data_IF_524329416257
#
_entry.id   IF_524329416257
#
_cell.length_a   1.000
_cell.length_b   1.000
_cell.length_c   1.000
_cell.angle_alpha   90.00
_cell.angle_beta   90.00
_cell.angle_gamma   90.00
#
_symmetry.space_group_name_H-M   'P 1'
#
loop_
_entity.id
_entity.type
_entity.pdbx_description
1 polymer ?
#
# COMPACT_ATOMS: atom_id res chain seq x y z
N UNK A 1 -4.39 0.94 14.78
CA UNK A 1 -4.34 -0.29 15.16
C UNK A 1 -3.44 -1.17 14.10
N UNK A 2 -2.16 -1.74 14.41
CA UNK A 2 -1.79 -2.48 13.11
C UNK A 2 -1.53 -4.25 13.24
N UNK A 3 -2.30 -5.24 12.72
CA UNK A 3 -2.29 -6.55 12.86
C UNK A 3 -1.76 -7.19 11.45
N UNK A 4 -0.38 -7.59 11.66
CA UNK A 4 0.24 -8.50 10.34
C UNK A 4 -0.72 -9.66 10.37
N UNK A 5 -0.64 -10.07 8.59
CA UNK A 5 -1.50 -11.67 8.52
C UNK A 5 -0.09 -12.32 8.02
N UNK A 6 1.31 -11.77 8.29
CA UNK A 6 2.56 -12.69 7.50
C UNK A 6 2.50 -13.64 8.04
N UNK A 7 3.38 -14.66 7.38
CA UNK A 7 3.45 -16.01 8.06
C UNK A 7 2.87 -17.16 7.23
N UNK A 8 2.66 -18.30 7.95
CA UNK A 8 2.31 -18.95 6.99
C UNK A 8 0.46 -19.13 6.75
N UNK A 9 0.46 -19.66 5.55
CA UNK A 9 -1.38 -19.99 4.52
C UNK A 9 -1.27 -20.39 4.11
N UNK A 10 -2.16 -20.90 4.01
CA UNK A 10 -2.98 -22.47 3.48
C UNK A 10 -2.84 -22.09 1.81
N UNK A 11 -2.50 -22.95 0.84
CA UNK A 11 -2.39 -22.88 -0.57
C UNK A 11 -3.25 -23.68 -1.56
N UNK A 12 -3.53 -23.53 -2.68
CA UNK A 12 -3.64 -24.59 -3.72
C UNK A 12 -3.77 -23.90 -4.71
N UNK A 13 -3.57 -24.68 -6.03
CA UNK A 13 -3.58 -24.15 -7.36
C UNK A 13 -4.92 -24.88 -7.66
N UNK A 14 -6.02 -23.64 -8.16
CA UNK A 14 -7.34 -24.06 -8.93
C UNK A 14 -7.15 -24.78 -10.17
N UNK A 15 -8.06 -25.71 -10.39
CA UNK A 15 -8.20 -27.10 -10.83
C UNK A 15 -9.15 -26.24 -11.85
N UNK A 16 -9.99 -25.25 -11.62
CA UNK A 16 -11.15 -24.15 -12.62
C UNK A 16 -12.59 -25.66 -12.70
N UNK A 17 -12.51 -26.64 -12.21
CA UNK A 17 -13.29 -27.81 -12.48
C UNK A 17 -14.46 -27.54 -10.97
N UNK A 18 -14.43 -26.64 -10.62
CA UNK A 18 -15.42 -25.63 -9.65
C UNK A 18 -15.16 -26.82 -8.25
N UNK A 19 -14.10 -27.56 -7.75
CA UNK A 19 -13.92 -28.19 -6.48
C UNK A 19 -13.64 -26.90 -5.25
N UNK A 20 -13.02 -25.45 -5.89
CA UNK A 20 -12.84 -24.59 -4.95
C UNK A 20 -13.60 -23.64 -4.83
N UNK A 21 -14.36 -22.99 -3.78
CA UNK A 21 -15.35 -22.01 -3.66
C UNK A 21 -14.80 -21.50 -2.47
N UNK A 22 -14.97 -19.52 -2.47
CA UNK A 22 -14.58 -19.20 -1.74
C UNK A 22 -15.34 -19.08 -0.41
N UNK A 23 -16.25 -20.08 0.10
CA UNK A 23 -17.08 -20.33 1.31
C UNK A 23 -16.77 -21.48 2.14
N UNK A 24 -15.59 -22.64 1.46
CA UNK A 24 -15.11 -23.87 1.86
C UNK A 24 -13.72 -24.13 2.61
N UNK A 25 -13.36 -24.26 3.48
CA UNK A 25 -12.21 -24.53 3.32
C UNK A 25 -11.49 -25.13 2.50
N UNK A 26 -10.28 -24.74 2.04
CA UNK A 26 -9.39 -25.64 0.77
C UNK A 26 -9.19 -26.67 1.20
N UNK A 27 -9.69 -27.70 0.46
CA UNK A 27 -8.89 -29.33 0.31
C UNK A 27 -7.63 -29.46 0.19
N UNK A 28 -6.82 -30.60 0.90
CA UNK A 28 -5.69 -30.93 0.91
C UNK A 28 -4.83 -29.56 0.49
N UNK A 29 -4.78 -28.35 1.70
CA UNK A 29 -3.90 -27.38 1.05
C UNK A 29 -2.35 -27.50 1.17
N UNK A 30 -1.57 -26.75 0.64
CA UNK A 30 -0.11 -27.01 0.97
C UNK A 30 -0.16 -25.64 1.87
N UNK A 31 0.87 -25.77 2.91
CA UNK A 31 1.63 -24.33 3.68
C UNK A 31 2.49 -23.57 2.89
N UNK A 32 2.09 -22.19 2.65
CA UNK A 32 2.78 -21.41 2.08
C UNK A 32 3.51 -20.40 2.61
N UNK A 33 4.71 -19.54 2.79
CA UNK A 33 4.65 -18.56 2.90
C UNK A 33 3.81 -17.19 2.48
N UNK A 34 4.03 -16.21 3.34
CA UNK A 34 3.30 -14.95 2.92
C UNK A 34 4.11 -13.59 3.77
N UNK A 35 4.82 -12.63 3.05
CA UNK A 35 5.24 -11.95 1.69
C UNK A 35 6.21 -13.16 1.24
N UNK A 36 5.73 -13.64 0.03
CA UNK A 36 6.55 -14.66 -1.22
C UNK A 36 5.92 -14.33 -2.64
N UNK A 37 6.69 -15.41 -3.62
CA UNK A 37 6.01 -15.12 -4.76
C UNK A 37 5.80 -17.15 -4.62
N UNK A 38 4.87 -17.71 -5.03
CA UNK A 38 4.42 -18.84 -5.01
C UNK A 38 5.64 -19.89 -5.87
N UNK A 39 6.26 -19.76 -6.68
CA UNK A 39 6.52 -20.63 -7.78
C UNK A 39 7.73 -21.02 -7.45
N UNK A 40 8.75 -20.41 -6.71
CA UNK A 40 10.14 -21.71 -6.12
C UNK A 40 9.87 -21.85 -4.33
N UNK A 41 8.56 -21.54 -3.85
CA UNK A 41 8.82 -22.29 -2.30
C UNK A 41 8.16 -24.14 -2.02
N UNK A 42 8.11 -24.03 -3.89
CA UNK A 42 8.01 -25.68 -3.18
C UNK A 42 8.75 -26.35 -4.69
N UNK A 43 9.37 -27.72 -4.41
CA UNK A 43 9.76 -28.42 -5.79
C UNK A 43 8.95 -29.06 -6.86
N UNK A 44 8.25 -28.49 -6.38
CA UNK A 44 7.51 -29.29 -8.06
C UNK A 44 6.80 -28.44 -9.31
N UNK A 45 7.08 -28.83 -10.27
CA UNK A 45 7.84 -27.97 -11.49
C UNK A 45 5.91 -27.53 -11.90
N UNK A 46 5.29 -28.39 -11.76
CA UNK A 46 4.07 -28.15 -12.05
C UNK A 46 3.14 -26.77 -11.13
N UNK A 47 3.97 -26.42 -9.73
CA UNK A 47 3.68 -25.71 -8.93
C UNK A 47 4.68 -24.37 -9.85
N UNK A 48 5.75 -24.57 -9.93
CA UNK A 48 6.61 -23.33 -10.44
C UNK A 48 6.25 -22.91 -11.58
N UNK A 49 5.79 -23.83 -12.12
CA UNK A 49 5.56 -23.38 -13.52
C UNK A 49 3.73 -22.72 -13.78
N UNK A 50 3.24 -23.38 -12.77
CA UNK A 50 1.33 -22.86 -13.05
C UNK A 50 1.35 -21.41 -13.48
N UNK A 51 0.38 -21.92 -14.82
CA UNK A 51 -0.27 -20.51 -15.25
C UNK A 51 -1.55 -20.33 -15.10
N UNK A 52 -2.21 -20.01 -13.98
CA UNK A 52 -3.65 -20.10 -14.13
C UNK A 52 -4.16 -19.37 -12.75
N UNK A 53 -4.80 -20.22 -12.10
CA UNK A 53 -6.08 -19.17 -11.07
C UNK A 53 -5.13 -19.97 -9.97
N UNK A 54 -5.45 -19.30 -8.20
CA UNK A 54 -4.58 -20.47 -7.39
C UNK A 54 -5.18 -19.22 -6.34
N UNK A 55 -5.08 -19.85 -4.99
CA UNK A 55 -6.03 -19.73 -3.75
C UNK A 55 -4.87 -19.13 -2.72
N UNK A 56 -5.03 -18.41 -1.88
CA UNK A 56 -4.81 -18.35 -0.57
C UNK A 56 -5.41 -18.55 1.14
N UNK A 57 -5.18 -18.84 1.63
CA UNK A 57 -6.41 -19.02 2.65
C UNK A 57 -6.04 -18.64 4.00
N UNK A 58 -6.16 -17.95 5.22
CA UNK A 58 -5.79 -17.98 6.50
C UNK A 58 -6.95 -17.66 7.00
N UNK A 59 -6.91 -17.71 8.44
CA UNK A 59 -7.93 -17.61 9.29
C UNK A 59 -7.38 -16.42 10.51
N UNK A 60 -7.99 -15.16 11.28
CA UNK A 60 -7.19 -14.44 11.38
C UNK A 60 -8.62 -14.15 12.83
N UNK A 61 -8.03 -13.23 13.77
CA UNK A 61 -8.71 -13.19 15.09
C UNK A 61 -9.17 -11.51 15.12
N UNK A 62 -10.42 -11.04 15.76
CA UNK A 62 -10.57 -9.50 15.38
C UNK A 62 -11.39 -9.41 17.18
N UNK A 63 -10.56 -8.58 17.86
CA UNK A 63 -10.77 -8.44 18.64
C UNK A 63 -11.95 -7.52 18.83
N UNK A 64 -12.83 -7.63 19.77
CA UNK A 64 -14.25 -6.60 20.26
C UNK A 64 -13.88 -4.98 20.14
N UNK A 65 -12.56 -4.65 20.77
CA UNK A 65 -12.54 -3.49 20.86
C UNK A 65 -12.19 -2.58 19.58
N UNK A 66 -12.25 -3.28 18.53
CA UNK A 66 -11.47 -2.81 17.14
C UNK A 66 -12.77 -2.39 15.96
N UNK A 67 -14.00 -2.84 16.90
CA UNK A 67 -15.40 -2.82 16.29
C UNK A 67 -16.13 -1.10 16.46
N UNK A 68 -15.12 -0.15 17.69
CA UNK A 68 -15.70 1.03 17.81
C UNK A 68 -14.44 1.99 15.90
N UNK A 69 -13.79 1.50 15.74
CA UNK A 69 -13.27 2.08 14.63
C UNK A 69 -13.63 1.54 13.37
N UNK A 70 -13.17 1.87 12.13
CA UNK A 70 -12.99 1.39 10.88
C UNK A 70 -11.97 0.22 10.63
N UNK A 71 -12.48 -0.39 10.25
CA UNK A 71 -11.66 -1.72 10.06
C UNK A 71 -11.03 -1.78 8.04
N UNK A 72 -10.14 -1.71 7.99
CA UNK A 72 -9.19 -1.72 6.75
C UNK A 72 -8.70 -3.28 6.91
N UNK A 73 -8.81 -3.60 5.12
CA UNK A 73 -7.55 -5.01 5.07
C UNK A 73 -7.15 -4.25 4.04
N UNK A 74 -5.72 -4.65 3.91
CA UNK A 74 -4.66 -4.33 2.88
C UNK A 74 -3.78 -4.94 2.42
N UNK A 75 -3.85 -4.96 1.25
CA UNK A 75 -2.63 -5.98 0.84
C UNK A 75 -1.40 -5.46 0.10
N UNK A 76 -0.32 -5.34 0.17
CA UNK A 76 1.50 -4.67 -0.66
C UNK A 76 0.76 -4.54 -1.97
N UNK A 77 0.86 -5.96 -1.86
CA UNK A 77 0.49 -6.42 -3.65
C UNK A 77 -0.07 -7.80 -3.88
N UNK A 78 -0.70 -7.92 -4.78
CA UNK A 78 -0.87 -9.00 -4.81
C UNK A 78 -0.87 -9.53 -6.59
N UNK A 79 0.02 -9.97 -6.89
CA UNK A 79 0.22 -10.32 -8.39
C UNK A 79 -0.40 -12.09 -9.05
N UNK A 80 -1.38 -11.29 -10.24
CA UNK A 80 -1.14 -10.42 -10.99
C UNK A 80 -2.69 -9.61 -10.70
N UNK A 81 -3.66 -10.49 -10.46
CA UNK A 81 -5.27 -10.14 -10.70
C UNK A 81 -5.51 -10.70 -8.81
N UNK A 82 -6.22 -10.18 -8.53
CA UNK A 82 -6.69 -10.70 -7.14
C UNK A 82 -8.76 -10.82 -7.10
N UNK A 83 -8.98 -11.44 -6.33
CA UNK A 83 -10.40 -11.86 -5.61
C UNK A 83 -10.37 -11.85 -4.16
N UNK A 84 -10.61 -11.15 -3.33
CA UNK A 84 -10.60 -11.21 -1.77
C UNK A 84 -12.09 -11.91 -1.36
N UNK A 85 -11.92 -12.69 -0.50
CA UNK A 85 -13.26 -13.01 0.20
C UNK A 85 -13.41 -13.15 2.18
N UNK A 86 -14.26 -12.54 2.25
CA UNK A 86 -14.24 -12.77 4.05
C UNK A 86 -15.10 -13.70 4.07
N UNK A 87 -15.21 -14.50 5.24
CA UNK A 87 -16.36 -15.19 5.13
C UNK A 87 -17.23 -15.81 4.30
N UNK A 88 -16.59 -15.91 3.63
CA UNK A 88 -17.49 -16.70 2.11
C UNK A 88 -17.81 -15.33 1.38
N UNK A 89 -18.01 -13.79 1.77
CA UNK A 89 -18.51 -12.93 0.65
C UNK A 89 -17.07 -12.36 -0.08
N UNK A 90 -17.54 -12.42 -1.24
CA UNK A 90 -16.49 -11.48 -1.62
C UNK A 90 -16.38 -10.05 -1.52
N UNK A 91 -14.70 -9.52 -1.19
CA UNK A 91 -15.41 -8.10 -0.72
C UNK A 91 -14.79 -7.07 -1.43
N UNK A 92 -13.23 -7.78 -2.15
CA UNK A 92 -13.29 -6.48 -3.26
C UNK A 92 -12.36 -7.09 -4.35
N UNK A 93 -12.33 -6.72 -5.79
CA UNK A 93 -11.36 -7.18 -6.36
C UNK A 93 -10.15 -6.22 -6.89
N UNK A 94 -8.75 -6.28 -7.27
CA UNK A 94 -7.41 -5.77 -7.83
C UNK A 94 -7.21 -6.35 -9.09
N UNK A 95 -7.20 -5.36 -9.70
CA UNK A 95 -5.73 -5.97 -11.35
C UNK A 95 -4.58 -4.94 -11.18
N UNK A 96 -3.89 -5.37 -11.15
CA UNK A 96 -2.71 -4.89 -11.33
C UNK A 96 -1.68 -5.17 -9.86
N UNK A 97 0.14 -5.54 -10.23
CA UNK A 97 0.60 -6.12 -9.25
C UNK A 97 1.59 -5.79 -8.20
N UNK A 98 1.66 -4.62 -8.77
CA UNK A 98 2.57 -3.65 -7.99
C UNK A 98 2.21 -2.38 -6.96
N UNK A 99 1.28 -2.54 -7.17
CA UNK A 99 0.37 -1.37 -6.21
C UNK A 99 -0.36 -2.08 -5.10
N UNK A 100 -0.14 -1.45 -3.46
CA UNK A 100 -1.31 -1.69 -2.79
C UNK A 100 -2.65 -1.09 -3.28
N UNK A 101 -3.65 -2.22 -2.21
CA UNK A 101 -4.67 -1.43 -2.45
C UNK A 101 -5.85 -2.43 -1.06
N UNK A 102 -7.02 -1.64 -0.57
CA UNK A 102 -7.38 -1.74 0.57
C UNK A 102 -8.90 -1.50 0.46
N UNK A 103 -9.46 -2.20 1.69
CA UNK A 103 -11.14 -2.78 1.37
C UNK A 103 -11.48 -2.27 3.15
N UNK A 104 -12.79 -1.58 3.11
CA UNK A 104 -12.98 -1.40 4.48
C UNK A 104 -13.79 -2.39 4.40
N UNK A 105 -13.46 -3.56 5.97
CA UNK A 105 -14.27 -4.37 6.18
C UNK A 105 -15.04 -4.45 7.72
N UNK A 106 -15.27 -3.51 8.13
CA UNK A 106 -16.01 -2.88 9.25
C UNK A 106 -17.62 -3.81 9.00
N UNK A 107 -18.20 -3.67 8.65
CA UNK A 107 -20.04 -4.75 8.17
C UNK A 107 -19.20 -6.00 8.18
N UNK A 108 -18.16 -6.63 7.60
CA UNK A 108 -18.11 -8.00 6.77
C UNK A 108 -17.62 -8.56 7.93
N UNK A 109 -16.68 -8.04 8.79
CA UNK A 109 -15.85 -8.97 9.80
C UNK A 109 -16.90 -9.33 11.09
N UNK A 110 -16.36 -10.41 11.79
CA UNK A 110 -16.83 -10.84 13.03
C UNK A 110 -15.92 -10.65 14.22
N UNK A 111 -16.41 -10.48 15.33
CA UNK A 111 -15.60 -10.86 16.46
C UNK A 111 -15.19 -12.20 16.26
N UNK A 112 -14.30 -11.92 17.12
CA UNK A 112 -13.18 -13.64 17.16
C UNK A 112 -12.97 -14.15 15.64
N UNK A 113 -12.57 -15.22 15.38
CA UNK A 113 -12.65 -15.67 14.08
C UNK A 113 -13.48 -15.46 12.70
N UNK A 114 -12.15 -15.01 11.91
CA UNK A 114 -12.80 -14.75 10.57
C UNK A 114 -11.77 -15.45 9.67
N UNK A 115 -11.91 -16.02 8.49
CA UNK A 115 -11.63 -16.81 6.97
C UNK A 115 -11.52 -15.89 6.24
N UNK A 116 -10.17 -15.47 5.74
CA UNK A 116 -9.80 -14.55 5.00
C UNK A 116 -9.22 -16.32 3.15
N UNK A 117 -10.14 -15.55 2.57
CA UNK A 117 -9.36 -16.19 1.23
C UNK A 117 -9.38 -15.17 0.43
N UNK A 118 -8.04 -15.45 -0.69
CA UNK A 118 -7.60 -14.77 -1.88
C UNK A 118 -7.51 -15.75 -3.15
N UNK A 119 -7.88 -15.57 -4.32
CA UNK A 119 -7.96 -16.01 -5.60
C UNK A 119 -7.14 -15.17 -6.15
N UNK A 120 -6.41 -15.54 -6.70
CA UNK A 120 -5.51 -14.88 -7.34
C UNK A 120 -5.42 -15.49 -9.13
N UNK A 121 -4.84 -14.68 -10.36
CA UNK A 121 -4.18 -15.68 -11.39
C UNK A 121 -2.43 -14.51 -12.14
N UNK A 122 -2.17 -15.86 -12.38
CA UNK A 122 -1.14 -14.87 -13.12
C UNK A 122 -1.14 -14.65 -14.73
N UNK A 123 -1.67 -14.26 -14.86
CA UNK A 123 -2.68 -14.92 -16.64
C UNK A 123 -2.26 -12.99 -16.91
N UNK A 124 -1.07 -12.91 -17.89
CA UNK A 124 -1.11 -11.82 -18.98
C UNK A 124 -1.10 -11.76 -20.27
N UNK A 125 -2.04 -10.73 -20.62
CA UNK A 125 -2.58 -10.50 -22.01
C UNK A 125 -2.36 -9.10 -22.65
N UNK A 126 -2.69 -8.14 -23.59
CA UNK A 126 -2.50 -7.36 -24.16
C UNK A 126 -3.00 -6.36 -23.30
N UNK A 127 -3.68 -6.63 -22.41
CA UNK A 127 -4.38 -5.38 -21.75
C UNK A 127 -3.83 -5.43 -20.29
N UNK A 128 -2.92 -6.09 -20.01
CA UNK A 128 -1.98 -6.42 -18.78
C UNK A 128 -0.62 -5.28 -18.77
N UNK A 129 -0.25 -4.78 -17.28
CA UNK A 129 0.91 -4.41 -17.15
C UNK A 129 1.67 -5.50 -16.05
N UNK A 130 2.56 -5.61 -16.57
CA UNK A 130 3.34 -6.13 -17.61
C UNK A 130 2.68 -6.91 -18.64
N UNK A 131 2.29 -7.06 -20.12
CA UNK A 131 2.34 -7.06 -20.82
C UNK A 131 2.78 -8.85 -21.59
N UNK A 132 1.93 -9.76 -21.69
CA UNK A 132 2.50 -11.01 -21.69
C UNK A 132 1.42 -11.62 -23.14
N UNK A 133 1.88 -12.67 -24.13
CA UNK A 133 0.99 -13.53 -24.76
C UNK A 133 0.57 -14.46 -24.12
N UNK A 134 -1.19 -14.20 -24.16
CA UNK A 134 -2.03 -15.73 -23.21
C UNK A 134 -2.49 -16.34 -24.42
N UNK A 135 -2.20 -17.39 -24.10
CA UNK A 135 -2.71 -18.62 -25.02
C UNK A 135 -3.46 -19.76 -24.41
N UNK A 136 -4.40 -20.35 -25.03
CA UNK A 136 -5.04 -22.00 -24.31
C UNK A 136 -5.31 -22.78 -24.96
N UNK A 137 -4.89 -24.32 -24.74
CA UNK A 137 -5.33 -25.55 -24.92
C UNK A 137 -5.94 -26.40 -24.61
N UNK A 138 -6.67 -27.35 -24.51
CA UNK A 138 -6.92 -28.26 -23.59
C UNK A 138 -6.55 -29.70 -23.69
N UNK A 139 -6.50 -30.55 -22.63
CA UNK A 139 -5.73 -31.71 -22.39
C UNK A 139 -6.84 -33.00 -23.01
N UNK A 140 -6.41 -34.06 -22.98
CA UNK A 140 -7.30 -34.89 -23.31
C UNK A 140 -8.67 -35.16 -22.56
N UNK A 141 -8.67 -34.67 -21.42
CA UNK A 141 -9.89 -34.74 -20.49
C UNK A 141 -10.55 -33.27 -21.33
N UNK A 142 -10.36 -32.79 -21.81
CA UNK A 142 -10.77 -31.16 -22.04
C UNK A 142 -10.94 -30.28 -20.92
N UNK A 143 -9.90 -30.36 -20.32
CA UNK A 143 -9.36 -29.37 -19.16
C UNK A 143 -8.33 -28.11 -19.69
N UNK A 144 -8.77 -26.98 -19.50
CA UNK A 144 -8.39 -25.87 -20.16
C UNK A 144 -6.71 -25.62 -19.65
N UNK A 145 -5.98 -25.91 -20.43
CA UNK A 145 -4.35 -25.72 -20.31
C UNK A 145 -4.10 -23.77 -19.91
N UNK A 146 -3.72 -23.32 -19.52
CA UNK A 146 -3.30 -21.83 -19.93
C UNK A 146 -1.91 -21.63 -20.15
N UNK A 147 -1.51 -20.73 -21.22
CA UNK A 147 0.06 -20.16 -21.26
C UNK A 147 0.27 -18.97 -21.16
N UNK A 148 1.28 -18.72 -20.70
CA UNK A 148 1.62 -17.03 -20.82
C UNK A 148 3.06 -17.37 -21.56
N UNK A 149 3.21 -16.87 -22.57
CA UNK A 149 4.39 -16.60 -22.92
C UNK A 149 4.97 -15.00 -22.90
N UNK A 150 6.09 -14.64 -21.99
CA UNK A 150 6.17 -13.00 -21.16
C UNK A 150 6.82 -12.53 -22.57
N UNK A 151 6.30 -11.15 -22.51
CA UNK A 151 7.01 -10.15 -23.19
C UNK A 151 7.76 -9.16 -22.65
N UNK A 152 8.60 -9.94 -21.68
CA UNK A 152 9.69 -9.58 -21.42
C UNK A 152 10.65 -10.59 -20.57
N UNK A 153 11.71 -10.22 -19.87
CA UNK A 153 12.93 -11.17 -19.60
C UNK A 153 13.53 -11.42 -18.35
N UNK A 154 11.89 -11.43 -17.40
CA UNK A 154 12.14 -11.73 -16.12
C UNK A 154 11.54 -12.97 -15.64
N UNK A 155 11.61 -13.52 -14.72
CA UNK A 155 10.10 -15.02 -14.41
C UNK A 155 8.92 -13.95 -14.26
N UNK A 156 8.01 -14.55 -14.36
CA UNK A 156 6.60 -14.17 -13.97
C UNK A 156 6.03 -14.92 -12.73
N UNK A 157 7.08 -14.17 -11.81
CA UNK A 157 6.58 -14.41 -10.51
C UNK A 157 5.30 -14.17 -9.87
N UNK A 158 4.70 -14.84 -9.18
CA UNK A 158 3.53 -14.52 -8.54
C UNK A 158 2.90 -14.74 -7.43
N UNK A 159 2.04 -14.36 -6.82
CA UNK A 159 1.66 -14.57 -5.05
C UNK A 159 1.44 -13.43 -4.92
N UNK A 160 1.15 -13.24 -3.28
CA UNK A 160 1.31 -12.49 -2.08
C UNK A 160 2.63 -11.86 -1.70
N UNK A 161 3.47 -11.00 -3.06
CA UNK A 161 4.43 -10.88 -2.83
C UNK A 161 5.01 -9.53 -1.53
N UNK A 162 3.61 -8.93 -1.02
CA UNK A 162 4.38 -7.84 0.08
C UNK A 162 3.22 -8.43 1.04
N UNK A 163 3.59 -7.69 2.59
CA UNK A 163 2.20 -8.27 3.86
C UNK A 163 1.20 -7.36 3.44
N UNK A 164 0.40 -8.84 3.79
CA UNK A 164 -1.05 -8.55 4.41
C UNK A 164 -1.59 -8.02 5.37
N UNK A 165 -1.93 -6.80 5.66
CA UNK A 165 -2.44 -6.10 7.20
C UNK A 165 -3.78 -6.12 7.21
N UNK A 166 -4.46 -6.22 8.72
CA UNK A 166 -5.81 -5.69 8.75
C UNK A 166 -5.06 -4.59 9.95
N UNK A 167 -6.00 -3.13 9.46
CA UNK A 167 -5.53 -1.96 10.14
C UNK A 167 -6.62 -1.20 10.56
N UNK A 168 -7.05 -0.10 11.60
CA UNK A 168 -7.94 0.45 11.88
C UNK A 168 -7.39 2.15 11.76
N UNK A 169 -8.21 2.68 11.66
CA UNK A 169 -8.69 4.09 11.78
C UNK A 169 -9.18 4.59 12.38
N UNK A 170 -9.20 5.54 13.13
CA UNK A 170 -10.74 6.68 13.65
C UNK A 170 -11.21 7.38 12.65
N UNK A 171 -12.66 7.31 13.09
CA UNK A 171 -13.53 7.95 12.47
C UNK A 171 -13.67 9.32 11.64
N UNK A 172 -12.56 9.57 13.02
CA UNK A 172 -12.06 11.43 12.39
C UNK A 172 -10.31 11.17 12.24
N UNK A 173 -10.03 11.10 10.88
CA UNK A 173 -8.79 10.36 10.30
C UNK A 173 -8.10 11.51 9.75
N UNK A 174 -6.61 11.22 9.37
CA UNK A 174 -5.68 11.50 8.21
C UNK A 174 -5.87 10.89 7.45
N UNK A 175 -6.15 10.84 6.30
CA UNK A 175 -6.02 10.72 4.38
C UNK A 175 -5.30 10.16 4.07
N UNK A 176 -4.48 11.15 3.42
CA UNK A 176 -3.21 11.79 2.68
C UNK A 176 -2.42 12.89 2.79
N UNK A 177 -1.15 12.59 2.72
CA UNK A 177 -0.33 14.17 3.26
C UNK A 177 0.35 13.78 1.79
N UNK A 178 0.45 15.48 1.01
CA UNK A 178 1.27 15.94 0.14
C UNK A 178 2.20 16.78 0.83
N UNK A 179 3.58 16.27 0.30
CA UNK A 179 4.48 17.55 0.65
C UNK A 179 5.35 17.82 -0.43
N UNK A 180 5.86 19.40 -0.03
CA UNK A 180 6.73 20.06 -0.90
C UNK A 180 7.11 21.23 -0.56
N UNK A 181 8.47 21.75 -1.26
CA UNK A 181 9.34 22.63 -0.56
C UNK A 181 9.39 23.10 -1.87
N UNK A 182 9.80 24.54 -1.61
CA UNK A 182 10.63 25.78 -2.60
C UNK A 182 11.71 26.38 -1.41
N UNK A 183 13.06 25.73 -2.18
CA UNK A 183 13.80 26.04 -1.48
C UNK A 183 15.25 27.23 -1.27
N UNK A 184 15.02 28.21 -0.84
CA UNK A 184 16.24 29.46 -1.57
C UNK A 184 17.81 28.74 -0.74
N UNK A 185 18.27 28.16 -2.02
CA UNK A 185 20.12 27.63 -1.33
C UNK A 185 20.71 28.56 -0.60
N UNK A 186 20.83 30.01 -1.54
CA UNK A 186 21.58 30.66 -1.29
C UNK A 186 21.43 31.34 0.37
N UNK A 187 20.15 31.44 0.96
CA UNK A 187 20.05 31.95 2.65
C UNK A 187 19.82 30.47 3.40
N UNK A 188 20.23 29.38 2.41
CA UNK A 188 19.90 28.14 3.10
C UNK A 188 18.64 27.80 3.57
N UNK A 189 17.74 28.52 3.43
CA UNK A 189 15.78 28.22 3.87
C UNK A 189 15.10 27.65 3.12
N UNK A 190 14.06 27.65 4.02
CA UNK A 190 13.17 26.41 2.63
C UNK A 190 11.47 26.41 3.04
N UNK A 191 10.92 26.38 2.59
CA UNK A 191 9.37 26.63 3.11
C UNK A 191 8.59 25.03 2.32
N UNK A 192 8.49 24.53 3.80
CA UNK A 192 7.64 23.09 3.32
C UNK A 192 6.13 23.40 3.22
N UNK A 193 5.45 23.05 2.12
CA UNK A 193 4.06 22.97 1.46
C UNK A 193 3.82 21.69 1.96
N UNK A 194 2.42 21.79 2.92
CA UNK A 194 1.61 20.68 3.20
C UNK A 194 0.44 20.85 2.98
N UNK A 195 -0.64 19.32 2.08
CA UNK A 195 -1.43 19.46 2.11
C UNK A 195 -2.12 17.96 2.85
N UNK A 196 -3.63 18.27 3.28
CA UNK A 196 -3.82 16.73 4.15
C UNK A 196 -5.25 16.76 3.57
N UNK A 197 -5.13 15.48 3.45
CA UNK A 197 -6.86 15.09 3.07
C UNK A 197 -7.08 14.48 4.43
N UNK A 198 -8.81 15.26 5.27
CA UNK A 198 -9.18 14.91 6.26
C UNK A 198 -10.08 13.90 6.39
N UNK A 199 -10.82 13.27 7.06
CA UNK A 199 -12.32 12.42 7.06
C UNK A 199 -12.68 12.52 8.61
N UNK A 200 -14.26 13.34 8.96
CA UNK A 200 -14.97 13.35 9.95
C UNK A 200 -14.39 14.51 10.74
N UNK A 201 -15.08 14.25 11.85
CA UNK A 201 -15.25 15.97 12.47
C UNK A 201 -13.87 15.94 13.51
N UNK A 202 -13.02 16.90 13.45
CA UNK A 202 -11.81 17.57 14.51
C UNK A 202 -12.75 19.19 14.27
N UNK A 203 -11.70 19.85 15.67
CA UNK A 203 -12.12 20.94 15.95
C UNK A 203 -10.76 22.17 15.30
N UNK A 204 -9.73 21.47 15.30
CA UNK A 204 -8.28 21.64 15.19
C UNK A 204 -7.34 20.76 14.54
N UNK A 205 -6.48 21.12 13.58
CA UNK A 205 -5.51 20.89 13.02
C UNK A 205 -3.63 21.34 13.64
N UNK A 206 -3.12 20.41 14.03
CA UNK A 206 -1.59 21.09 14.04
C UNK A 206 -0.72 19.96 13.33
N UNK A 207 0.34 20.95 12.78
CA UNK A 207 1.60 20.60 11.98
C UNK A 207 3.02 21.33 12.89
N UNK A 208 3.54 20.05 13.03
CA UNK A 208 4.58 20.28 13.06
C UNK A 208 5.92 19.60 12.91
N UNK A 209 7.32 20.18 12.47
CA UNK A 209 8.40 19.55 11.62
C UNK A 209 9.50 19.23 12.61
N UNK A 210 9.86 18.12 12.86
CA UNK A 210 10.84 18.12 13.46
C UNK A 210 12.36 17.42 13.02
N UNK A 211 13.05 18.09 13.60
CA UNK A 211 14.10 17.77 13.07
C UNK A 211 15.01 16.03 13.28
N UNK A 212 16.15 15.55 13.08
CA UNK A 212 16.58 13.96 13.17
C UNK A 212 16.64 13.75 14.67
N UNK A 213 16.50 14.80 15.61
CA UNK A 213 16.71 15.13 17.14
C UNK A 213 15.46 15.03 17.33
N UNK A 214 14.06 15.55 17.61
CA UNK A 214 12.76 15.34 17.75
C UNK A 214 12.96 17.04 17.90
N UNK A 215 13.84 17.74 17.38
CA UNK A 215 13.87 18.96 17.87
C UNK A 215 12.58 19.75 16.80
N UNK A 216 11.61 20.56 17.49
CA UNK A 216 10.38 21.42 16.40
C UNK A 216 11.55 22.26 15.83
N UNK A 217 11.02 22.48 14.29
CA UNK A 217 11.87 23.24 13.39
C UNK A 217 10.93 24.59 12.93
N UNK A 218 9.56 24.02 12.90
CA UNK A 218 8.63 24.67 12.49
C UNK A 218 7.05 24.00 12.94
N UNK A 219 6.17 24.79 13.17
CA UNK A 219 5.01 24.68 13.42
C UNK A 219 3.72 25.24 13.32
N UNK A 220 2.80 25.05 12.86
CA UNK A 220 1.37 25.87 12.20
C UNK A 220 0.36 24.97 12.72
N UNK A 221 -0.54 25.87 13.13
CA UNK A 221 -2.18 25.00 13.88
C UNK A 221 -3.13 26.21 13.37
N UNK A 222 -4.21 25.01 12.65
CA UNK A 222 -5.63 26.13 12.33
C UNK A 222 -6.76 25.50 13.37
N UNK A 223 -7.55 26.49 13.03
CA UNK A 223 -8.86 25.91 13.24
C UNK A 223 -9.82 25.19 11.96
N UNK A 224 -10.29 23.94 12.37
CA UNK A 224 -11.04 23.48 10.92
C UNK A 224 -11.73 24.33 9.84
N UNK A 225 -11.33 24.25 9.11
CA UNK A 225 -12.28 25.31 7.69
C UNK A 225 -13.14 24.96 6.91
N UNK A 226 -13.84 23.47 7.00
CA UNK A 226 -14.63 23.25 6.35
C UNK A 226 -14.52 21.25 6.76
N UNK A 227 -15.70 20.72 7.04
CA UNK A 227 -15.81 18.73 6.95
C UNK A 227 -15.25 18.61 5.32
N UNK A 228 -14.23 17.30 5.74
CA UNK A 228 -13.83 17.02 4.66
C UNK A 228 -13.09 17.65 3.53
N UNK A 229 -12.58 19.05 3.84
CA UNK A 229 -11.59 19.95 2.69
C UNK A 229 -10.23 19.80 2.85
N UNK A 230 -9.32 19.96 2.02
CA UNK A 230 -8.16 19.60 1.99
C UNK A 230 -7.95 20.78 2.63
N UNK A 231 -7.00 20.41 3.57
CA UNK A 231 -5.90 21.30 4.69
C UNK A 231 -5.06 21.43 4.16
N UNK A 232 -4.81 22.62 4.30
CA UNK A 232 -3.05 23.11 3.94
C UNK A 232 -2.51 24.33 5.18
N UNK A 233 -0.88 24.18 5.14
CA UNK A 233 0.00 24.74 5.92
C UNK A 233 1.66 25.07 5.03
N UNK A 234 1.77 25.87 5.56
CA UNK A 234 3.45 26.66 4.90
C UNK A 234 3.93 26.62 6.09
N UNK A 235 4.91 25.72 6.07
CA UNK A 235 6.15 25.63 7.57
C UNK A 235 7.28 26.51 6.83
N UNK A 236 7.67 27.29 7.63
CA UNK A 236 9.12 27.95 6.71
C UNK A 236 10.39 27.64 8.20
N UNK A 237 11.54 26.87 7.42
CA UNK A 237 12.45 26.79 8.03
C UNK A 237 13.69 27.54 7.87
N UNK A 238 14.44 28.33 8.72
CA UNK A 238 15.48 28.70 8.83
C UNK A 238 16.59 27.46 8.85
N UNK A 239 18.12 28.15 8.38
CA UNK A 239 19.08 27.03 8.57
C UNK A 239 19.18 25.60 7.86
N UNK A 240 18.04 25.09 6.89
CA UNK A 240 17.18 24.10 6.41
C UNK A 240 18.76 22.52 6.60
N UNK A 241 18.24 21.76 6.28
CA UNK A 241 19.58 20.55 6.30
C UNK A 241 19.29 19.62 5.28
N UNK A 242 19.23 20.08 4.03
CA UNK A 242 18.96 19.14 2.61
C UNK A 242 19.13 17.67 3.17
N UNK A 243 18.43 17.15 2.77
CA UNK A 243 18.66 15.58 2.00
C UNK A 243 19.74 15.19 0.85
N UNK A 244 20.73 14.62 1.12
CA UNK A 244 21.31 14.12 -0.28
C UNK A 244 21.40 13.26 -0.40
N UNK A 245 22.47 12.57 -1.79
CA UNK A 245 22.68 10.91 -2.19
C UNK A 245 23.97 10.55 -1.09
N UNK A 246 23.76 9.51 -0.83
CA UNK A 246 24.66 9.05 0.26
C UNK A 246 24.81 9.56 1.88
N UNK A 247 23.82 10.78 1.86
CA UNK A 247 24.01 11.77 3.02
C UNK A 247 22.38 11.87 3.54
N UNK A 248 22.09 10.92 4.22
CA UNK A 248 20.55 11.40 3.66
C UNK A 248 19.94 12.17 5.22
N UNK A 249 18.99 13.04 4.88
CA UNK A 249 18.55 13.93 6.19
C UNK A 249 16.85 14.18 6.14
N UNK A 250 16.12 13.25 7.46
CA UNK A 250 15.03 13.60 7.52
C UNK A 250 14.72 14.23 8.32
N UNK A 251 13.14 14.98 7.76
CA UNK A 251 12.86 15.37 9.47
C UNK A 251 11.40 14.60 9.86
N UNK A 252 10.64 14.58 10.26
CA UNK A 252 9.62 14.25 11.01
C UNK A 252 8.30 15.13 10.82
N UNK A 253 7.23 15.47 9.83
CA UNK A 253 6.04 15.66 9.91
C UNK A 253 5.31 15.27 10.56
N UNK A 254 4.77 15.39 12.05
CA UNK A 254 3.66 15.39 12.56
C UNK A 254 2.94 16.30 12.64
N UNK A 255 1.44 15.62 12.18
CA UNK A 255 -0.17 15.87 11.70
C UNK A 255 -0.44 15.35 12.90
N UNK A 256 -1.34 16.45 13.36
CA UNK A 256 -2.07 15.57 14.76
C UNK A 256 -4.22 16.54 14.63
N UNK A 257 -4.76 15.76 14.97
CA UNK A 257 -5.96 16.50 14.71
C UNK A 257 -6.89 16.60 16.16
N UNK A 258 -7.02 17.38 16.77
CA UNK A 258 -8.26 17.80 17.87
C UNK A 258 -9.76 18.01 17.50
N UNK A 259 -10.35 17.16 18.78
CA UNK A 259 -11.83 17.39 18.78
C UNK A 259 -11.75 18.45 20.49
N UNK A 260 -12.86 18.96 20.90
CA UNK A 260 -12.57 19.56 22.11
C UNK A 260 -11.50 19.48 22.67
N UNK A 261 -10.22 20.02 22.03
CA UNK A 261 -9.02 20.05 23.19
C UNK A 261 -8.15 18.41 22.95
N UNK A 262 -9.15 17.31 22.56
CA UNK A 262 -8.02 15.80 23.01
C UNK A 262 -7.93 15.41 21.62
N UNK A 263 -6.78 14.86 21.69
CA UNK A 263 -5.91 14.32 20.55
C UNK A 263 -7.13 13.40 20.00
N UNK A 264 -7.92 13.65 18.59
CA UNK A 264 -8.42 12.44 18.10
C UNK A 264 -7.77 11.11 16.85
N UNK A 265 -6.68 12.01 16.21
CA UNK A 265 -5.73 11.09 15.20
C UNK A 265 -4.70 11.84 15.20
N UNK A 266 -3.52 11.19 14.74
CA UNK A 266 -2.15 11.55 14.33
C UNK A 266 -1.06 10.97 13.67
N UNK A 267 -0.52 11.67 13.11
CA UNK A 267 0.32 10.89 11.64
C UNK A 267 1.81 11.40 11.97
N UNK A 268 2.56 10.64 11.18
CA UNK A 268 4.33 11.34 11.04
C UNK A 268 4.50 10.44 9.90
N UNK A 269 5.03 11.72 8.99
CA UNK A 269 5.24 11.56 7.68
C UNK A 269 6.92 11.94 7.58
N UNK A 270 7.74 11.25 7.12
CA UNK A 270 9.40 11.04 6.88
C UNK A 270 9.21 11.95 5.76
N UNK A 271 9.59 13.21 6.04
CA UNK A 271 10.40 14.17 4.69
C UNK A 271 12.07 14.74 4.53
N UNK A 272 11.99 14.13 3.51
CA UNK A 272 13.73 14.95 2.87
C UNK A 272 13.43 16.11 2.28
N UNK A 273 13.78 16.89 2.56
CA UNK A 273 13.76 18.34 1.83
C UNK A 273 14.64 17.83 1.03
N UNK A 274 14.64 17.97 -0.20
CA UNK A 274 15.28 18.29 -1.90
C UNK A 274 14.39 18.14 -2.82
N UNK A 275 15.47 18.51 -4.13
CA UNK A 275 14.46 18.15 -5.36
C UNK A 275 15.77 17.63 -6.14
N UNK A 276 14.48 17.33 -7.71
CA UNK A 276 15.45 17.67 -9.18
C UNK A 276 14.78 18.10 -9.97
N UNK A 277 15.75 19.24 -10.75
CA UNK A 277 15.87 19.55 -11.98
C UNK A 277 16.30 19.39 -12.88
N UNK A 278 16.25 18.97 -13.72
CA UNK A 278 16.98 18.96 -15.56
C UNK A 278 17.12 20.33 -16.19
N UNK A 279 18.18 20.39 -16.36
CA UNK A 279 18.86 21.62 -17.32
C UNK A 279 19.58 21.23 -18.24
N UNK A 280 19.08 21.70 -19.54
CA UNK A 280 19.65 21.26 -20.94
C UNK A 280 20.92 22.56 -20.98
N UNK A 281 22.10 22.01 -21.14
CA UNK A 281 23.61 22.72 -21.41
C UNK A 281 24.27 22.11 -22.52
N UNK A 282 24.33 22.32 -23.72
CA UNK A 282 24.93 22.10 -24.63
C UNK A 282 25.18 21.01 -24.96
N UNK A 283 24.51 19.93 -25.26
CA UNK A 283 24.86 18.65 -25.62
C UNK A 283 24.77 17.38 -24.78
N UNK A 284 24.91 17.87 -23.55
CA UNK A 284 24.83 17.14 -22.28
C UNK A 284 23.70 17.49 -20.89
N UNK A 285 23.07 16.55 -20.97
CA UNK A 285 22.00 16.31 -19.83
C UNK A 285 23.02 16.37 -18.77
N UNK A 286 23.28 17.46 -18.47
CA UNK A 286 23.35 17.44 -16.77
C UNK A 286 22.40 17.06 -16.08
N UNK A 287 22.33 15.98 -15.02
CA UNK A 287 21.35 15.86 -13.98
C UNK A 287 21.82 16.54 -12.97
N UNK A 288 21.60 18.02 -12.73
CA UNK A 288 22.48 18.88 -11.45
C UNK A 288 20.99 18.15 -10.57
N UNK A 289 21.38 17.65 -9.61
CA UNK A 289 20.59 17.22 -8.20
C UNK A 289 20.92 18.83 -7.24
N UNK A 290 19.79 19.96 -7.97
CA UNK A 290 20.09 20.78 -7.48
C UNK A 290 18.05 21.28 -6.92
N UNK A 291 17.95 21.85 -6.21
CA UNK A 291 16.47 21.33 -5.46
C UNK A 291 15.08 22.50 -5.24
N UNK A 292 14.47 22.22 -6.39
CA UNK A 292 13.11 22.94 -6.38
C UNK A 292 12.35 21.98 -6.69
N UNK A 293 11.05 21.61 -6.04
CA UNK A 293 9.92 20.60 -6.09
C UNK A 293 10.34 19.15 -6.08
N UNK A 294 10.05 18.52 -5.00
CA UNK A 294 9.37 16.80 -4.95
C UNK A 294 8.50 16.92 -4.34
N UNK A 295 7.49 16.51 -4.87
CA UNK A 295 5.85 16.25 -4.77
C UNK A 295 6.01 14.86 -4.37
N UNK A 296 6.06 14.53 -3.10
CA UNK A 296 5.36 13.11 -2.48
C UNK A 296 3.67 12.91 -1.99
N UNK A 297 2.99 11.96 -3.07
CA UNK A 297 1.61 11.80 -2.93
C UNK A 297 1.45 10.68 -2.27
N UNK A 298 1.55 10.83 -0.94
CA UNK A 298 1.15 8.70 -0.35
C UNK A 298 0.03 8.81 0.45
N UNK A 299 -1.07 8.11 -0.07
CA UNK A 299 -2.14 7.66 0.44
C UNK A 299 -1.46 7.11 1.83
N UNK A 300 -2.09 7.83 2.76
CA UNK A 300 -1.66 7.23 4.18
C UNK A 300 -2.17 5.51 4.39
N UNK A 301 -0.81 5.17 4.78
CA UNK A 301 -0.90 3.40 4.11
C UNK A 301 -0.15 2.76 5.80
N UNK A 302 -0.78 2.38 6.56
CA UNK A 302 -0.29 1.72 7.50
C UNK A 302 0.61 0.24 7.56
#
# INVERSE_FOLDING_TARGET
>A
MVIDLSGLWQFAIDSEDGSIQAVQALQNPLNIAVPASFNDQFPYDKIRRHAGYFWYERRSQIPSYLKSEQIFLRFGSATHNAWVYLNGEEICQHKGSFTPFEVEIQDKVKIGPNLLQVRLNNLLDHSCLPVGNYSQTKDTNGHIQHHVDENFDFFNYAGLHRPVKIYTRPKTHIGNISLNSDINFTKQTATVHVTVETSGNFAEISYRLLDANDKEEASYTAAKSSPNALQTANLDLEQVKLWQPLNAYLYQLEVNLYKSGQLVDSYTEPYGIRSVKVQTANSKSTINLSTSKASANMKIAM
#
